data_IF_533904537737
#
_entry.id   IF_533904537737
#
_cell.length_a   1.000
_cell.length_b   1.000
_cell.length_c   1.000
_cell.angle_alpha   90.00
_cell.angle_beta   90.00
_cell.angle_gamma   90.00
#
_symmetry.space_group_name_H-M   'P 1'
#
loop_
_entity.id
_entity.type
_entity.pdbx_description
1 polymer ?
#
# COMPACT_ATOMS: atom_id res chain seq x y z
N UNK A 1 35.93 -41.21 -38.83
CA UNK A 1 35.68 -39.69 -39.22
C UNK A 1 34.36 -39.01 -37.86
N UNK A 2 34.92 -38.48 -36.63
CA UNK A 2 34.25 -38.39 -35.61
C UNK A 2 33.06 -37.47 -36.16
N UNK A 3 31.55 -38.06 -35.23
CA UNK A 3 30.37 -36.96 -35.41
C UNK A 3 30.44 -37.07 -33.12
N UNK A 4 31.13 -35.58 -32.51
CA UNK A 4 30.74 -35.25 -31.18
C UNK A 4 29.62 -34.51 -31.39
N UNK A 5 28.28 -34.73 -30.93
CA UNK A 5 27.44 -35.02 -30.23
C UNK A 5 27.84 -33.75 -28.67
N UNK A 6 28.12 -32.51 -29.11
CA UNK A 6 28.66 -31.58 -28.10
C UNK A 6 27.07 -31.71 -26.73
N UNK A 7 27.20 -32.27 -25.71
CA UNK A 7 26.49 -32.10 -24.96
C UNK A 7 25.85 -30.78 -24.16
N UNK A 8 24.91 -29.88 -25.07
CA UNK A 8 24.40 -28.56 -24.49
C UNK A 8 23.53 -28.64 -23.03
N UNK A 9 24.51 -27.40 -22.46
CA UNK A 9 23.75 -27.58 -21.51
C UNK A 9 22.97 -26.28 -21.20
N UNK A 10 21.87 -26.38 -21.98
CA UNK A 10 20.60 -25.67 -21.46
C UNK A 10 19.21 -26.34 -21.24
N UNK A 11 19.33 -27.06 -20.05
CA UNK A 11 17.97 -27.09 -19.41
C UNK A 11 17.70 -25.73 -18.83
N UNK A 12 17.04 -25.02 -19.13
CA UNK A 12 16.25 -24.43 -19.06
C UNK A 12 15.61 -24.26 -18.01
N UNK A 13 15.94 -24.56 -16.18
CA UNK A 13 15.05 -25.11 -15.16
C UNK A 13 13.98 -23.92 -14.82
N UNK A 14 13.30 -24.29 -15.66
CA UNK A 14 12.14 -23.37 -15.48
C UNK A 14 10.91 -23.79 -14.07
N UNK A 15 10.45 -23.03 -13.17
CA UNK A 15 10.08 -23.54 -12.17
C UNK A 15 8.11 -22.84 -11.90
N UNK A 16 7.67 -23.81 -12.25
CA UNK A 16 6.09 -23.68 -12.13
C UNK A 16 5.66 -23.73 -10.75
N UNK A 17 4.83 -22.75 -10.48
CA UNK A 17 4.08 -23.07 -9.64
C UNK A 17 3.04 -23.80 -9.21
N UNK A 18 3.05 -24.43 -8.26
CA UNK A 18 1.91 -25.63 -8.08
C UNK A 18 0.65 -25.21 -7.87
N UNK A 19 0.56 -23.82 -7.74
CA UNK A 19 -0.95 -23.37 -7.08
C UNK A 19 -1.76 -22.57 -8.24
N UNK A 20 -1.02 -21.70 -9.07
CA UNK A 20 -1.21 -20.69 -10.40
C UNK A 20 -0.65 -21.41 -11.66
N UNK A 21 -0.06 -22.45 -12.09
CA UNK A 21 0.66 -23.14 -13.20
C UNK A 21 1.33 -22.13 -13.86
N UNK A 22 1.81 -21.32 -13.32
CA UNK A 22 2.51 -20.26 -13.83
C UNK A 22 4.34 -20.63 -13.89
N UNK A 23 5.03 -20.27 -15.31
CA UNK A 23 6.10 -20.56 -15.40
C UNK A 23 6.95 -19.66 -14.82
N UNK A 24 8.11 -19.95 -14.44
CA UNK A 24 8.89 -18.84 -13.49
C UNK A 24 10.35 -19.08 -14.41
N UNK A 25 11.34 -17.96 -14.61
CA UNK A 25 12.18 -18.39 -15.02
C UNK A 25 13.69 -19.25 -14.09
N UNK A 26 13.06 -19.14 -12.50
CA UNK A 26 14.30 -19.69 -11.48
C UNK A 26 13.89 -19.79 -10.32
N UNK A 27 14.13 -20.39 -9.52
CA UNK A 27 13.57 -20.77 -7.88
C UNK A 27 13.22 -19.38 -7.12
N UNK A 28 14.29 -18.42 -7.91
CA UNK A 28 14.02 -17.28 -6.70
C UNK A 28 13.37 -16.31 -7.36
N UNK A 29 12.98 -16.37 -8.47
CA UNK A 29 11.25 -15.75 -9.39
C UNK A 29 10.22 -16.75 -8.57
N UNK A 30 9.95 -18.06 -8.42
CA UNK A 30 9.19 -18.70 -7.76
C UNK A 30 8.49 -18.89 -6.37
N UNK A 31 10.02 -17.81 -5.50
CA UNK A 31 9.70 -18.21 -4.47
C UNK A 31 8.92 -16.42 -4.01
N UNK A 32 9.54 -16.09 -4.91
CA UNK A 32 8.66 -14.40 -4.58
C UNK A 32 7.21 -14.53 -5.57
N UNK A 33 6.95 -14.98 -6.84
CA UNK A 33 6.35 -15.82 -7.16
C UNK A 33 5.07 -16.02 -5.76
N UNK A 34 5.35 -16.99 -5.50
CA UNK A 34 4.72 -17.81 -4.14
C UNK A 34 3.92 -16.86 -3.41
N UNK A 35 4.83 -16.31 -3.09
CA UNK A 35 5.03 -15.12 -1.93
C UNK A 35 3.69 -14.41 -2.72
N UNK A 36 3.12 -13.74 -3.19
CA UNK A 36 2.63 -13.02 -3.89
C UNK A 36 1.55 -13.80 -4.60
N UNK A 37 0.82 -14.94 -4.81
CA UNK A 37 0.37 -15.82 -5.91
C UNK A 37 -0.70 -15.60 -4.75
N UNK A 38 -1.73 -14.97 -5.47
CA UNK A 38 -3.42 -15.07 -5.28
C UNK A 38 -4.27 -16.45 -5.35
N UNK A 39 -4.07 -17.34 -5.50
CA UNK A 39 -4.33 -18.52 -5.81
C UNK A 39 -4.07 -19.87 -4.69
N UNK A 40 -3.95 -19.29 -3.33
CA UNK A 40 -3.94 -20.09 -1.83
C UNK A 40 -5.02 -19.81 -1.28
N UNK A 41 -5.67 -18.73 -1.64
CA UNK A 41 -7.12 -18.45 -0.60
C UNK A 41 -8.03 -17.57 -1.09
N UNK A 42 -7.51 -17.01 -2.52
CA UNK A 42 -8.37 -15.85 -3.24
C UNK A 42 -8.28 -14.08 -2.80
N UNK A 43 -7.09 -14.22 -1.59
CA UNK A 43 -7.32 -12.95 -0.84
C UNK A 43 -5.62 -12.55 -1.40
N UNK A 44 -5.12 -11.20 -1.00
CA UNK A 44 -3.28 -11.17 -1.16
C UNK A 44 -2.75 -10.50 0.14
N UNK A 45 -2.06 -11.82 1.16
CA UNK A 45 -1.97 -12.18 1.58
C UNK A 45 -0.27 -11.45 2.21
N UNK A 46 -0.30 -10.74 3.64
CA UNK A 46 1.44 -10.41 4.17
C UNK A 46 1.98 -11.82 4.21
N UNK A 47 3.18 -12.26 4.39
CA UNK A 47 3.69 -13.20 4.77
C UNK A 47 4.56 -12.90 6.26
N UNK A 48 5.07 -11.31 6.08
CA UNK A 48 5.46 -11.09 7.42
C UNK A 48 4.68 -11.40 8.70
N UNK A 49 3.07 -11.14 8.94
CA UNK A 49 2.32 -10.98 9.48
C UNK A 49 0.83 -11.99 9.51
N UNK A 50 0.68 -12.13 8.21
CA UNK A 50 -0.33 -13.20 8.25
C UNK A 50 -1.20 -12.36 7.62
N UNK A 51 -1.11 -11.22 7.76
CA UNK A 51 -2.91 -10.25 7.36
C UNK A 51 -3.33 -10.45 6.16
N UNK A 52 -4.38 -10.54 5.33
CA UNK A 52 -5.04 -10.48 4.22
C UNK A 52 -6.11 -9.52 3.89
N UNK A 53 -5.88 -9.41 2.37
CA UNK A 53 -6.46 -7.93 2.08
C UNK A 53 -7.01 -8.51 0.59
N UNK A 54 -8.16 -7.79 0.55
CA UNK A 54 -9.24 -8.03 -0.72
C UNK A 54 -8.24 -7.65 -1.86
N UNK A 55 -7.17 -6.99 -2.00
CA UNK A 55 -6.92 -6.09 -3.11
C UNK A 55 -5.37 -6.11 -2.93
N UNK A 56 -4.56 -6.60 -4.31
CA UNK A 56 -2.77 -6.01 -4.70
C UNK A 56 -2.70 -4.77 -3.81
N UNK A 57 -3.39 -4.34 -4.30
CA UNK A 57 -2.97 -2.57 -3.72
C UNK A 57 -3.45 -2.40 -2.46
N UNK A 58 -3.93 -3.01 -1.82
CA UNK A 58 -4.17 -3.14 -0.48
C UNK A 58 -3.20 -3.66 0.57
N UNK A 59 -2.74 -4.90 -0.06
CA UNK A 59 -0.98 -5.26 0.83
C UNK A 59 -0.08 -4.52 -0.03
N UNK A 60 -0.34 -4.14 -0.84
CA UNK A 60 1.04 -3.23 -1.28
C UNK A 60 1.31 -1.80 -0.36
N UNK A 61 0.17 -1.52 -0.12
CA UNK A 61 -0.40 -0.37 1.33
C UNK A 61 0.02 -0.76 2.40
N UNK A 62 -0.21 -2.12 2.70
CA UNK A 62 -0.14 -2.31 4.23
C UNK A 62 1.47 -2.89 4.22
N UNK A 63 2.20 -3.39 3.25
CA UNK A 63 3.84 -3.46 3.45
C UNK A 63 4.68 -2.03 3.98
N UNK A 64 3.96 -0.69 3.45
CA UNK A 64 4.54 0.12 3.88
C UNK A 64 4.71 0.76 5.26
N UNK A 65 4.28 -0.17 6.27
CA UNK A 65 4.44 -0.78 7.69
C UNK A 65 5.67 -1.23 7.93
N UNK A 66 5.45 -2.20 6.98
CA UNK A 66 6.69 -2.83 7.66
C UNK A 66 8.36 -2.68 7.15
N UNK A 67 8.20 -1.77 6.09
CA UNK A 67 9.51 -0.86 5.71
C UNK A 67 9.69 0.22 6.29
N UNK A 68 9.07 0.58 7.61
CA UNK A 68 8.55 1.74 8.78
C UNK A 68 8.52 2.98 7.77
N UNK A 69 8.47 2.73 6.30
CA UNK A 69 7.97 4.44 5.54
C UNK A 69 7.29 5.76 6.04
N UNK A 70 7.57 6.77 6.49
CA UNK A 70 7.02 7.51 7.04
C UNK A 70 6.96 9.08 6.10
N UNK A 71 5.60 9.78 6.27
CA UNK A 71 5.50 10.87 5.29
C UNK A 71 5.30 12.01 6.44
N UNK A 72 5.96 13.21 6.55
CA UNK A 72 5.81 14.24 7.87
C UNK A 72 4.62 15.12 7.34
N UNK A 73 3.98 15.76 8.04
CA UNK A 73 3.29 16.92 8.07
C UNK A 73 4.35 17.81 7.76
N UNK A 74 4.29 19.06 6.85
CA UNK A 74 5.29 20.37 6.66
C UNK A 74 4.89 21.32 7.93
N UNK A 75 3.88 21.46 8.44
CA UNK A 75 3.66 21.93 9.62
C UNK A 75 3.40 21.58 11.25
N UNK A 76 3.41 20.39 10.92
CA UNK A 76 3.82 19.84 12.67
C UNK A 76 4.56 18.86 12.50
N UNK A 77 4.76 17.93 13.39
CA UNK A 77 5.41 16.98 13.58
C UNK A 77 4.81 15.32 13.58
N UNK A 78 3.86 15.58 13.03
CA UNK A 78 2.71 14.53 12.77
C UNK A 78 3.30 13.80 12.04
N UNK A 79 3.68 12.17 11.89
CA UNK A 79 3.97 11.50 11.20
C UNK A 79 2.50 10.35 10.36
N UNK A 80 2.68 10.03 9.35
CA UNK A 80 1.53 9.29 8.76
C UNK A 80 2.21 8.09 7.76
N UNK A 81 1.65 6.71 7.99
CA UNK A 81 2.63 6.13 6.76
C UNK A 81 2.33 6.09 5.41
N UNK A 82 1.03 7.09 5.02
CA UNK A 82 0.68 7.32 3.80
C UNK A 82 0.72 8.30 3.29
N UNK A 83 0.83 9.41 2.21
CA UNK A 83 0.89 10.33 1.39
C UNK A 83 -0.84 11.03 1.40
N UNK A 84 -1.73 9.90 1.27
CA UNK A 84 -3.30 10.20 0.94
C UNK A 84 -3.33 11.06 2.23
N UNK A 85 -3.44 10.13 3.58
CA UNK A 85 -3.07 10.28 4.99
C UNK A 85 -3.09 11.87 5.60
N UNK A 86 -1.48 12.07 5.02
CA UNK A 86 -1.07 13.51 5.04
C UNK A 86 -1.78 14.45 4.26
N UNK A 87 -2.28 14.16 3.16
CA UNK A 87 -3.51 15.55 2.50
C UNK A 87 -4.63 15.90 3.30
N UNK A 88 -5.15 14.69 3.78
CA UNK A 88 -6.87 14.92 4.60
C UNK A 88 -5.96 15.32 6.22
N UNK A 89 -5.23 15.26 6.33
CA UNK A 89 -4.37 15.66 7.38
C UNK A 89 -4.35 17.47 7.40
N UNK A 90 -3.99 17.61 6.55
CA UNK A 90 -4.08 18.75 5.94
C UNK A 90 -5.17 19.52 5.96
N UNK A 91 -5.91 19.32 5.04
CA UNK A 91 -6.82 19.76 5.18
C UNK A 91 -8.09 19.41 6.55
N UNK A 92 -7.58 18.76 7.36
CA UNK A 92 -8.45 19.06 8.85
C UNK A 92 -8.10 20.04 9.79
N UNK A 93 -6.80 19.67 9.79
CA UNK A 93 -6.02 20.38 11.12
C UNK A 93 -5.62 21.70 10.33
N UNK A 94 -4.80 22.14 9.50
CA UNK A 94 -3.78 23.63 9.11
C UNK A 94 -4.87 24.05 8.13
N UNK A 95 -6.07 23.59 7.66
CA UNK A 95 -7.04 24.80 6.83
C UNK A 95 -8.14 25.43 7.66
N UNK A 96 -8.22 26.52 7.44
CA UNK A 96 -9.42 27.45 8.11
C UNK A 96 -10.14 27.86 7.29
N UNK A 97 -11.37 28.64 7.99
CA UNK A 97 -12.59 28.81 7.20
C UNK A 97 -13.25 30.13 8.11
N UNK A 98 -13.64 31.08 7.53
CA UNK A 98 -14.47 32.45 8.16
C UNK A 98 -15.72 31.32 7.91
N UNK A 99 -16.70 31.72 9.46
CA UNK A 99 -17.91 31.36 9.41
C UNK A 99 -18.41 32.58 8.94
N UNK A 100 -19.29 32.47 8.32
CA UNK A 100 -20.22 33.59 7.36
C UNK A 100 -21.00 34.41 8.14
N UNK A 101 -21.68 33.98 9.69
CA UNK A 101 -22.20 34.35 10.27
C UNK A 101 -21.50 35.30 10.89
N UNK A 102 -20.90 35.27 12.08
CA UNK A 102 -19.79 35.82 12.94
C UNK A 102 -18.56 36.17 12.48
N UNK A 103 -18.39 35.86 11.33
CA UNK A 103 -16.92 36.22 10.61
C UNK A 103 -15.47 35.49 11.39
N UNK A 104 -15.88 34.64 12.42
CA UNK A 104 -14.43 33.85 13.30
C UNK A 104 -13.89 32.89 12.20
N UNK A 105 -12.73 33.11 12.12
CA UNK A 105 -11.61 31.92 11.60
C UNK A 105 -11.73 30.68 12.49
N UNK A 106 -11.90 29.44 12.24
CA UNK A 106 -11.70 28.39 12.60
C UNK A 106 -11.33 27.47 11.76
N UNK A 107 -10.66 26.45 12.63
CA UNK A 107 -10.26 25.35 11.91
C UNK A 107 -11.10 24.50 10.88
N UNK A 108 -11.02 23.80 9.98
CA UNK A 108 -11.95 23.34 8.68
C UNK A 108 -11.90 22.12 9.55
N UNK A 109 -13.17 21.66 10.00
CA UNK A 109 -13.26 19.96 10.61
C UNK A 109 -14.61 20.21 11.84
N UNK A 110 -14.50 18.93 12.36
CA UNK A 110 -15.49 19.09 13.19
C UNK A 110 -16.16 20.37 13.64
N UNK A 111 -15.21 21.42 14.57
CA UNK A 111 -14.76 22.30 15.06
C UNK A 111 -15.77 23.32 14.13
N UNK A 112 -15.43 23.62 12.97
CA UNK A 112 -16.26 24.72 12.36
C UNK A 112 -17.56 23.93 11.88
N UNK A 113 -17.92 22.65 11.61
CA UNK A 113 -19.72 22.12 11.67
C UNK A 113 -20.38 22.45 12.65
N UNK A 114 -19.63 22.05 13.70
CA UNK A 114 -20.25 22.44 15.22
C UNK A 114 -20.46 24.06 15.73
N UNK A 115 -19.45 24.94 15.64
CA UNK A 115 -19.60 26.60 15.54
C UNK A 115 -20.24 26.61 14.70
N UNK A 116 -20.53 26.12 13.26
CA UNK A 116 -21.88 27.40 12.72
C UNK A 116 -23.23 26.67 12.96
N UNK A 117 -23.65 25.42 13.11
CA UNK A 117 -24.78 24.98 13.76
C UNK A 117 -25.05 26.09 15.03
N UNK A 118 -24.53 26.36 16.13
CA UNK A 118 -24.50 26.86 17.04
C UNK A 118 -24.54 28.18 16.80
N UNK A 119 -24.03 28.35 15.92
CA UNK A 119 -24.07 30.10 15.62
C UNK A 119 -25.21 30.93 14.93
N UNK A 120 -26.10 29.88 14.31
CA UNK A 120 -27.04 30.03 13.38
C UNK A 120 -28.62 30.01 14.36
N UNK A 121 -28.18 29.50 15.16
CA UNK A 121 -29.25 29.63 16.44
C UNK A 121 -28.78 31.00 16.98
#
# INVERSE_FOLDING_TARGET
MQMNIKRNPSQSQSHQCSYCFETLPDETALVYHVSQCQRHTGAFACLLCGKTYSTSTGLKHHMEVHEGKTFMCPICDSKFTRKGTVKTHMKAVHTSAQCSNCAAILRLGNDFNQHVISCIK
#
